data_IF_167710592725
#
_entry.id   IF_167710592725
#
_cell.length_a   1.000
_cell.length_b   1.000
_cell.length_c   1.000
_cell.angle_alpha   90.00
_cell.angle_beta   90.00
_cell.angle_gamma   90.00
#
_symmetry.space_group_name_H-M   'P 1'
#
loop_
_entity.id
_entity.type
_entity.pdbx_description
1 polymer ?
#
# COMPACT_ATOMS: atom_id res chain seq x y z
N UNK A 1 52.95 29.68 5.65
CA UNK A 1 51.40 29.71 4.83
C UNK A 1 51.52 29.89 3.32
N UNK A 2 50.69 28.48 2.83
CA UNK A 2 50.46 28.24 1.12
C UNK A 2 48.88 28.72 0.94
N UNK A 3 49.02 29.90 0.69
CA UNK A 3 47.65 30.29 -0.31
C UNK A 3 47.24 29.17 -1.07
N UNK A 4 45.88 28.58 -0.94
CA UNK A 4 45.29 27.65 -1.93
C UNK A 4 44.25 28.64 -2.27
N UNK A 5 44.51 29.40 -3.39
CA UNK A 5 43.40 30.11 -4.08
C UNK A 5 42.67 29.33 -4.46
N UNK A 6 41.71 28.29 -4.13
CA UNK A 6 40.66 27.81 -4.65
C UNK A 6 39.87 28.37 -5.58
N UNK A 7 40.25 28.22 -6.82
CA UNK A 7 39.34 28.81 -7.89
C UNK A 7 37.90 28.31 -8.19
N UNK A 8 37.32 28.79 -7.39
CA UNK A 8 35.43 28.56 -7.49
C UNK A 8 35.22 28.57 -8.86
N UNK A 9 35.14 27.66 -9.43
CA UNK A 9 33.99 27.88 -10.88
C UNK A 9 32.90 27.45 -10.55
N UNK A 10 31.75 28.53 -10.37
CA UNK A 10 30.53 28.19 -10.42
C UNK A 10 29.94 27.81 -12.01
N UNK A 11 28.91 26.96 -11.15
CA UNK A 11 28.21 26.63 -12.47
C UNK A 11 27.93 28.02 -13.46
N UNK A 12 28.51 28.09 -14.99
CA UNK A 12 27.74 29.02 -15.51
C UNK A 12 26.30 29.43 -15.75
N UNK A 13 26.09 30.57 -15.16
CA UNK A 13 24.77 30.52 -15.26
C UNK A 13 23.54 29.87 -16.14
N UNK A 14 24.27 30.59 -17.73
CA UNK A 14 23.50 29.75 -18.72
C UNK A 14 23.25 28.33 -18.39
N UNK A 15 24.49 27.46 -17.82
CA UNK A 15 24.16 26.00 -17.95
C UNK A 15 23.41 25.58 -17.03
N UNK A 16 23.27 26.42 -15.74
CA UNK A 16 22.35 26.26 -15.03
C UNK A 16 20.74 26.07 -15.32
N UNK A 17 20.82 27.43 -15.92
CA UNK A 17 19.78 27.34 -17.10
C UNK A 17 18.97 26.56 -17.57
N UNK A 18 20.28 25.74 -18.47
CA UNK A 18 19.62 25.36 -19.61
C UNK A 18 19.36 23.70 -18.99
N UNK A 19 20.05 23.35 -17.80
CA UNK A 19 19.36 22.21 -17.17
C UNK A 19 18.41 22.64 -16.35
N UNK A 20 17.59 23.14 -16.04
CA UNK A 20 16.14 23.97 -15.04
C UNK A 20 15.14 23.49 -16.48
N UNK A 21 15.43 24.48 -17.80
CA UNK A 21 14.56 24.23 -19.01
C UNK A 21 14.83 22.62 -19.99
N UNK A 22 15.81 21.71 -19.43
CA UNK A 22 15.73 20.71 -20.02
C UNK A 22 14.58 19.84 -18.63
N UNK A 23 14.55 20.22 -17.33
CA UNK A 23 13.85 19.44 -16.75
C UNK A 23 12.49 19.70 -16.76
N UNK A 24 12.17 21.20 -16.95
CA UNK A 24 10.74 21.32 -17.34
C UNK A 24 10.07 21.18 -18.47
N UNK A 25 10.65 20.48 -19.51
CA UNK A 25 10.55 20.43 -20.47
C UNK A 25 10.90 19.01 -21.04
N UNK A 26 10.57 18.51 -19.99
CA UNK A 26 10.99 16.26 -20.13
C UNK A 26 12.02 15.76 -20.37
N UNK A 27 12.81 16.77 -21.29
CA UNK A 27 14.38 16.70 -21.52
C UNK A 27 14.50 15.72 -20.33
N UNK A 28 14.84 14.91 -19.53
CA UNK A 28 15.43 14.11 -18.66
C UNK A 28 17.12 13.22 -18.74
N UNK A 29 16.72 12.63 -19.45
CA UNK A 29 18.11 12.18 -20.01
C UNK A 29 19.64 13.18 -20.20
N UNK A 30 18.60 14.26 -21.26
CA UNK A 30 19.87 15.25 -21.04
C UNK A 30 20.02 16.00 -20.17
N UNK A 31 19.41 16.35 -19.37
CA UNK A 31 19.66 17.13 -18.04
C UNK A 31 20.30 16.02 -17.04
N UNK A 32 20.64 14.91 -16.92
CA UNK A 32 21.27 13.96 -15.92
C UNK A 32 22.61 13.74 -17.05
N UNK A 33 22.84 13.99 -18.44
CA UNK A 33 24.06 13.73 -18.59
C UNK A 33 24.72 15.32 -18.06
N UNK A 34 24.08 16.10 -18.11
CA UNK A 34 24.81 17.31 -17.34
C UNK A 34 24.93 17.59 -16.32
N UNK A 35 24.41 16.90 -15.45
CA UNK A 35 24.41 16.78 -13.60
C UNK A 35 25.05 15.80 -13.49
N UNK A 36 25.78 14.75 -14.25
CA UNK A 36 26.61 13.70 -14.06
C UNK A 36 27.92 14.03 -14.09
N UNK A 37 28.25 14.99 -15.18
CA UNK A 37 29.45 15.97 -15.13
C UNK A 37 29.70 17.32 -14.34
N UNK A 38 28.88 17.75 -13.80
CA UNK A 38 29.12 18.45 -12.53
C UNK A 38 29.55 17.97 -11.37
N UNK A 39 30.76 19.25 -10.84
CA UNK A 39 31.48 18.84 -9.49
C UNK A 39 30.13 18.91 -8.56
N UNK A 40 30.29 18.09 -7.48
CA UNK A 40 29.66 18.18 -6.23
C UNK A 40 29.31 19.56 -5.29
N UNK A 41 30.45 20.10 -5.34
CA UNK A 41 30.42 21.89 -4.90
C UNK A 41 29.66 22.74 -5.37
N UNK A 42 29.21 22.38 -6.69
CA UNK A 42 28.51 23.74 -7.56
C UNK A 42 27.38 22.96 -7.54
N UNK A 43 27.05 22.38 -7.55
CA UNK A 43 25.27 22.28 -7.50
C UNK A 43 24.55 22.69 -6.49
N UNK A 44 23.55 23.16 -6.85
CA UNK A 44 22.03 23.92 -6.08
C UNK A 44 21.36 22.90 -5.94
N UNK A 45 20.67 23.13 -4.16
CA UNK A 45 20.12 22.10 -3.84
C UNK A 45 18.69 22.49 -4.50
N UNK A 46 18.34 23.90 -4.80
CA UNK A 46 16.81 24.28 -5.37
C UNK A 46 16.62 23.21 -7.03
N UNK A 47 17.85 23.35 -7.43
CA UNK A 47 18.11 22.28 -8.97
C UNK A 47 17.85 20.90 -8.72
N UNK A 48 18.46 20.24 -7.49
CA UNK A 48 18.12 18.70 -6.96
C UNK A 48 16.62 18.47 -6.66
N UNK A 49 16.40 19.49 -5.92
CA UNK A 49 14.54 19.01 -5.64
C UNK A 49 14.35 19.24 -6.95
N UNK A 50 14.12 20.24 -7.23
CA UNK A 50 13.14 20.40 -8.86
C UNK A 50 13.64 19.12 -9.64
N UNK A 51 15.03 18.58 -10.06
CA UNK A 51 15.06 17.40 -10.64
C UNK A 51 14.38 16.43 -9.77
N UNK A 52 14.52 16.08 -9.10
CA UNK A 52 14.01 15.04 -8.11
C UNK A 52 12.43 14.79 -8.14
N UNK A 53 11.95 16.15 -7.74
CA UNK A 53 10.37 16.25 -7.76
C UNK A 53 9.76 16.05 -9.08
N UNK A 54 10.58 16.72 -10.42
CA UNK A 54 10.11 16.68 -11.74
C UNK A 54 10.02 15.09 -12.17
N UNK A 55 11.43 14.78 -12.07
CA UNK A 55 11.72 13.34 -12.25
C UNK A 55 10.60 12.13 -11.68
N UNK A 56 10.24 12.27 -10.67
CA UNK A 56 9.12 11.45 -9.55
C UNK A 56 7.60 11.71 -10.44
N UNK A 57 7.51 12.82 -10.96
CA UNK A 57 6.47 13.23 -11.55
C UNK A 57 5.86 12.49 -12.86
N UNK A 58 7.09 12.71 -13.87
CA UNK A 58 6.88 11.80 -15.15
C UNK A 58 7.54 10.36 -14.81
N UNK A 59 8.15 9.64 -13.59
CA UNK A 59 8.17 8.53 -13.69
C UNK A 59 9.95 8.32 -14.48
N UNK A 60 10.56 9.20 -14.63
CA UNK A 60 11.68 8.93 -14.79
C UNK A 60 12.60 8.52 -13.41
N UNK A 61 12.99 7.10 -13.37
CA UNK A 61 13.55 6.86 -12.67
C UNK A 61 15.10 6.75 -12.37
N UNK A 62 15.78 6.46 -13.66
CA UNK A 62 17.11 6.95 -13.87
C UNK A 62 17.60 8.47 -13.20
N UNK A 63 16.71 9.09 -13.18
CA UNK A 63 17.26 10.48 -12.49
C UNK A 63 16.98 10.41 -11.18
N UNK A 64 15.59 9.99 -10.74
CA UNK A 64 15.50 9.49 -9.42
C UNK A 64 16.38 8.65 -8.65
N UNK A 65 16.89 7.91 -9.08
CA UNK A 65 17.52 6.41 -8.70
C UNK A 65 18.99 7.71 -8.75
N UNK A 66 19.92 7.67 -9.46
CA UNK A 66 20.87 9.02 -9.23
C UNK A 66 20.99 9.76 -8.41
N UNK A 67 19.87 10.70 -8.29
CA UNK A 67 20.03 11.96 -7.31
C UNK A 67 19.90 11.25 -6.20
N UNK A 68 19.21 10.33 -6.27
CA UNK A 68 19.21 9.69 -4.69
C UNK A 68 20.00 8.92 -3.94
N UNK A 69 20.87 7.78 -4.97
CA UNK A 69 22.03 7.38 -4.36
C UNK A 69 23.06 8.59 -4.48
N UNK A 70 23.45 9.99 -5.00
CA UNK A 70 24.63 10.57 -4.78
C UNK A 70 24.14 11.67 -3.89
N UNK A 71 23.07 12.28 -3.85
CA UNK A 71 22.66 13.22 -2.66
C UNK A 71 22.07 12.95 -1.67
N UNK A 72 21.34 11.96 -1.26
CA UNK A 72 21.08 11.36 -0.01
C UNK A 72 21.47 10.53 0.10
N UNK A 73 21.94 9.72 -0.37
CA UNK A 73 22.42 8.46 0.59
C UNK A 73 24.01 8.52 1.02
N UNK A 74 25.03 9.03 -0.42
CA UNK A 74 26.55 9.48 -0.10
C UNK A 74 27.04 10.30 0.21
N UNK A 75 25.85 11.42 -0.26
CA UNK A 75 26.49 12.63 0.38
C UNK A 75 24.77 13.39 0.74
N UNK A 76 24.55 13.02 2.10
CA UNK A 76 23.50 13.37 2.86
C UNK A 76 23.06 15.34 2.91
N UNK A 77 23.10 15.61 1.45
CA UNK A 77 22.86 17.37 1.26
C UNK A 77 21.31 17.67 1.10
N UNK A 78 21.05 16.50 0.39
CA UNK A 78 19.59 16.71 0.21
C UNK A 78 18.45 16.16 1.15
N UNK A 79 17.62 17.63 1.71
CA UNK A 79 16.39 16.90 2.35
C UNK A 79 15.35 16.66 1.78
N UNK A 80 15.17 15.57 1.18
CA UNK A 80 13.64 14.94 0.73
C UNK A 80 12.35 14.88 1.56
N UNK A 81 11.45 15.54 1.25
CA UNK A 81 10.21 16.10 1.94
C UNK A 81 9.54 14.84 2.19
N UNK A 82 8.21 14.80 3.11
CA UNK A 82 7.88 13.21 3.23
C UNK A 82 6.84 12.74 2.21
N UNK A 83 6.53 13.77 1.37
CA UNK A 83 5.12 13.43 0.31
C UNK A 83 6.34 13.12 -0.88
N UNK A 84 6.89 13.79 -1.69
CA UNK A 84 8.33 13.34 -2.35
C UNK A 84 8.55 11.64 -2.18
N UNK A 85 8.72 11.50 -0.75
CA UNK A 85 9.69 10.17 -0.23
C UNK A 85 8.51 9.05 -0.76
N UNK A 86 7.10 9.32 -0.41
CA UNK A 86 6.13 8.43 -0.87
C UNK A 86 6.14 8.41 -2.66
N UNK A 87 6.19 9.55 -3.38
CA UNK A 87 6.02 9.58 -4.75
C UNK A 87 7.40 8.68 -5.45
N UNK A 88 8.49 8.56 -4.81
CA UNK A 88 9.70 8.24 -5.12
C UNK A 88 9.45 6.74 -4.60
N UNK A 89 9.19 6.10 -3.64
CA UNK A 89 8.34 4.60 -2.99
C UNK A 89 7.57 4.30 -3.98
N UNK A 90 6.22 4.89 -4.39
CA UNK A 90 5.40 4.79 -5.92
C UNK A 90 6.20 3.87 -6.96
N UNK A 91 7.26 5.00 -7.22
CA UNK A 91 7.92 4.66 -8.32
C UNK A 91 8.15 3.56 -8.43
N UNK A 92 9.18 3.48 -7.46
CA UNK A 92 10.50 1.93 -7.32
C UNK A 92 9.35 0.85 -7.08
N UNK A 93 8.34 0.78 -6.40
CA UNK A 93 7.27 -0.10 -6.27
C UNK A 93 7.28 -0.59 -8.03
N UNK A 94 6.92 0.08 -8.77
CA UNK A 94 6.75 -0.01 -9.91
C UNK A 94 7.80 -0.78 -10.69
N UNK A 95 8.77 0.07 -10.79
CA UNK A 95 10.28 -0.25 -11.60
C UNK A 95 11.18 -0.97 -10.93
N UNK A 96 10.67 -2.02 -10.05
CA UNK A 96 11.20 -3.39 -9.38
C UNK A 96 12.43 -2.67 -9.04
N UNK A 97 12.51 -1.71 -8.25
CA UNK A 97 13.82 -1.27 -7.39
C UNK A 97 13.81 -1.32 -5.80
N UNK A 98 13.70 -2.55 -5.55
CA UNK A 98 13.26 -3.11 -3.88
C UNK A 98 13.78 -2.92 -3.21
N UNK A 99 15.17 -2.24 -3.20
CA UNK A 99 15.78 -1.59 -2.25
C UNK A 99 15.64 -0.14 -1.38
N UNK A 100 15.30 0.76 -2.33
CA UNK A 100 15.03 1.98 -2.40
C UNK A 100 13.72 2.10 -1.19
N UNK A 101 12.81 1.18 -0.83
CA UNK A 101 11.79 1.58 0.00
C UNK A 101 12.21 1.32 1.91
N UNK A 102 13.36 0.73 1.89
CA UNK A 102 13.81 0.97 3.43
C UNK A 102 14.41 2.12 3.13
N UNK A 103 15.40 2.31 1.95
CA UNK A 103 15.72 3.79 2.15
C UNK A 103 15.03 4.93 2.50
N UNK A 104 14.11 5.03 2.16
CA UNK A 104 13.31 5.95 2.12
C UNK A 104 12.51 5.94 3.75
N UNK A 105 12.29 4.56 4.33
CA UNK A 105 11.72 5.00 5.61
C UNK A 105 12.50 4.92 6.32
N UNK A 106 14.01 4.85 6.53
CA UNK A 106 15.26 5.22 6.84
C UNK A 106 15.34 6.69 7.16
N UNK A 107 15.02 7.10 5.94
CA UNK A 107 15.28 8.73 5.72
C UNK A 107 14.25 9.60 6.35
N UNK A 108 13.15 8.87 6.26
CA UNK A 108 11.75 9.86 7.08
C UNK A 108 12.07 9.77 8.39
N UNK A 109 12.29 8.65 9.16
CA UNK A 109 12.42 8.27 10.65
C UNK A 109 13.67 9.08 11.15
N UNK A 110 14.41 9.21 10.18
CA UNK A 110 16.21 10.23 10.72
C UNK A 110 15.68 11.97 10.63
N UNK A 111 14.85 12.17 9.86
CA UNK A 111 14.69 14.00 9.37
C UNK A 111 13.31 14.22 9.63
N UNK A 112 12.42 13.36 9.69
CA UNK A 112 10.68 13.37 9.91
C UNK A 112 10.22 12.90 11.52
N UNK A 113 10.44 11.66 11.54
CA UNK A 113 9.82 10.73 12.26
C UNK A 113 9.48 11.52 13.33
N UNK A 114 9.86 12.49 14.36
CA UNK A 114 9.93 13.11 15.41
C UNK A 114 8.74 14.40 15.45
N UNK A 115 8.66 14.59 14.27
CA UNK A 115 7.45 15.95 14.32
C UNK A 115 6.12 15.78 13.96
N UNK A 116 5.80 14.33 13.74
CA UNK A 116 4.33 14.41 13.72
C UNK A 116 3.80 13.39 14.53
N UNK A 117 1.91 13.49 14.63
CA UNK A 117 1.56 12.77 16.01
C UNK A 117 0.98 11.27 15.35
N UNK A 118 0.52 10.70 16.39
CA UNK A 118 0.11 9.28 16.17
C UNK A 118 -0.86 8.87 14.71
N UNK A 119 -1.12 9.87 13.74
CA UNK A 119 -2.01 9.80 13.02
C UNK A 119 -0.98 10.48 11.79
N UNK A 120 0.21 9.78 11.36
CA UNK A 120 1.07 10.49 10.27
C UNK A 120 0.57 9.57 8.78
N UNK A 121 0.13 10.13 8.05
CA UNK A 121 -0.17 9.45 6.55
C UNK A 121 0.85 8.95 6.21
N UNK A 122 1.81 9.70 5.80
CA UNK A 122 3.22 9.38 5.22
C UNK A 122 3.94 8.20 5.73
N UNK A 123 3.68 7.88 7.05
CA UNK A 123 4.76 6.87 7.86
C UNK A 123 3.85 5.67 7.32
N UNK A 124 2.43 5.82 7.51
CA UNK A 124 1.42 4.32 6.94
C UNK A 124 1.94 4.29 5.44
N UNK A 125 2.04 5.20 4.72
CA UNK A 125 2.26 5.04 3.12
C UNK A 125 3.87 4.64 2.70
N UNK A 126 4.37 5.16 3.68
CA UNK A 126 6.32 4.20 3.37
C UNK A 126 5.99 2.83 3.74
N UNK A 127 5.60 2.64 5.22
CA UNK A 127 5.39 1.26 5.53
C UNK A 127 4.71 0.14 4.34
N UNK A 128 3.35 0.37 4.05
CA UNK A 128 2.89 0.01 2.72
C UNK A 128 3.97 -0.04 1.54
N UNK A 129 4.50 0.93 1.38
CA UNK A 129 4.73 0.77 0.21
C UNK A 129 6.56 -0.60 0.27
N UNK A 130 6.71 -0.61 1.70
CA UNK A 130 8.13 -1.40 2.03
C UNK A 130 7.32 -2.78 1.81
N UNK A 131 6.60 -3.36 2.59
CA UNK A 131 5.21 -4.63 2.46
C UNK A 131 5.08 -4.89 1.16
N UNK A 132 4.81 -3.91 0.20
CA UNK A 132 3.95 -4.14 -1.02
C UNK A 132 5.63 -4.41 -1.91
N UNK A 133 6.70 -3.30 -1.80
CA UNK A 133 7.95 -3.75 -2.54
C UNK A 133 8.24 -5.27 -2.21
N UNK A 134 8.43 -5.28 -0.86
CA UNK A 134 9.13 -7.35 -0.80
C UNK A 134 8.08 -8.35 -1.31
N UNK A 135 6.82 -8.13 -1.03
CA UNK A 135 5.20 -9.01 -1.93
C UNK A 135 5.85 -9.13 -3.19
N UNK A 136 6.14 -8.33 -3.66
CA UNK A 136 6.60 -8.14 -5.23
C UNK A 136 7.81 -8.45 -5.80
N UNK A 137 9.03 -7.84 -5.15
CA UNK A 137 10.39 -8.47 -5.02
C UNK A 137 10.83 -10.04 -4.65
N UNK A 138 10.04 -10.81 -3.99
CA UNK A 138 10.19 -11.76 -3.78
C UNK A 138 9.16 -13.14 -4.63
N UNK A 139 8.13 -12.73 -5.34
CA UNK A 139 7.63 -13.44 -6.06
C UNK A 139 7.20 -14.55 -5.24
N UNK A 140 8.05 -15.64 -5.87
CA UNK A 140 7.21 -16.99 -5.49
C UNK A 140 8.51 -17.10 -4.33
N UNK A 141 9.77 -16.74 -4.47
CA UNK A 141 11.21 -17.33 -3.63
C UNK A 141 10.53 -17.24 -2.17
N UNK A 142 9.59 -16.71 -1.48
CA UNK A 142 8.73 -16.64 -0.37
C UNK A 142 8.02 -17.10 -0.22
N UNK A 143 7.22 -17.78 0.76
CA UNK A 143 5.74 -17.78 1.15
C UNK A 143 5.26 -17.32 1.40
N UNK A 144 3.47 -17.01 1.66
CA UNK A 144 2.89 -16.05 2.10
C UNK A 144 3.12 -15.66 3.56
N UNK A 145 3.26 -16.44 3.92
CA UNK A 145 3.40 -16.99 5.58
C UNK A 145 4.27 -15.62 6.29
N UNK A 146 5.55 -15.83 5.17
CA UNK A 146 6.73 -15.46 5.69
C UNK A 146 6.42 -13.51 5.33
N UNK A 147 6.13 -13.10 3.81
CA UNK A 147 5.43 -12.18 3.77
C UNK A 147 4.41 -11.48 4.46
N UNK A 148 3.52 -12.22 5.61
CA UNK A 148 2.20 -11.96 6.18
C UNK A 148 2.94 -11.68 7.47
N UNK A 149 4.23 -12.30 7.68
CA UNK A 149 4.90 -11.61 8.98
C UNK A 149 5.77 -10.44 9.04
N UNK A 150 6.12 -10.17 7.93
CA UNK A 150 6.27 -8.69 7.57
C UNK A 150 5.69 -7.91 7.63
N UNK A 151 4.34 -8.33 6.77
CA UNK A 151 3.40 -6.69 7.48
C UNK A 151 2.89 -6.95 8.94
N UNK A 152 3.42 -8.11 9.60
CA UNK A 152 2.77 -7.84 11.08
C UNK A 152 3.88 -7.13 11.52
N UNK A 153 5.39 -7.33 11.22
CA UNK A 153 6.44 -6.42 11.88
C UNK A 153 6.38 -5.15 11.19
N UNK A 154 6.18 -4.53 10.31
CA UNK A 154 6.16 -3.51 9.52
C UNK A 154 4.91 -2.10 9.79
N UNK A 155 3.64 -3.18 9.76
CA UNK A 155 2.52 -2.18 10.07
C UNK A 155 2.23 -2.56 10.80
N UNK A 156 1.24 -3.90 11.49
CA UNK A 156 0.92 -4.23 12.71
C UNK A 156 1.49 -3.39 14.35
N UNK A 157 2.53 -4.12 14.15
CA UNK A 157 3.16 -3.28 15.52
C UNK A 157 3.89 -2.03 15.32
N UNK A 158 3.68 -1.28 14.25
CA UNK A 158 4.64 0.21 14.15
C UNK A 158 3.47 1.34 14.03
N UNK A 159 2.32 0.71 13.82
CA UNK A 159 1.01 1.48 13.18
C UNK A 159 0.02 1.63 15.06
N UNK A 160 -0.24 2.91 15.20
CA UNK A 160 -1.73 2.66 16.30
C UNK A 160 -2.69 1.57 16.23
N UNK A 161 -2.66 0.67 16.98
CA UNK A 161 -3.94 -0.48 16.71
C UNK A 161 -4.82 0.02 16.48
N UNK A 162 -5.61 1.03 16.47
CA UNK A 162 -6.99 1.81 16.10
C UNK A 162 -6.63 1.92 14.53
N UNK A 163 -5.46 2.13 13.80
CA UNK A 163 -5.17 2.70 12.54
C UNK A 163 -5.95 2.01 11.62
N UNK A 164 -6.71 2.23 10.47
CA UNK A 164 -7.50 1.68 9.79
C UNK A 164 -6.87 1.10 8.50
N UNK A 165 -6.44 -0.28 8.09
CA UNK A 165 -5.89 -0.92 6.92
C UNK A 165 -6.77 -1.25 5.94
N UNK A 166 -6.74 -1.06 4.48
CA UNK A 166 -7.93 -1.87 3.41
C UNK A 166 -7.46 -3.09 2.73
N UNK A 167 -7.61 -3.52 2.16
CA UNK A 167 -7.21 -4.42 1.44
C UNK A 167 -6.45 -4.19 -0.52
N UNK A 168 -7.30 -2.66 -0.62
CA UNK A 168 -6.93 -2.34 -1.73
C UNK A 168 -5.53 -1.46 -1.80
N UNK A 169 -4.88 -1.21 -0.02
CA UNK A 169 -3.96 -0.44 -0.56
C UNK A 169 -2.50 -1.53 -0.37
N UNK A 170 -2.87 -3.28 -0.63
CA UNK A 170 -2.05 -4.23 -0.74
C UNK A 170 -2.39 -5.20 -1.39
N UNK A 171 -2.64 -4.95 -3.26
CA UNK A 171 -2.18 -5.45 -4.57
C UNK A 171 -1.57 -6.79 -4.55
N UNK A 172 -0.21 -6.62 -4.02
CA UNK A 172 0.99 -7.17 -4.58
C UNK A 172 0.93 -8.62 -3.31
N UNK A 173 0.57 -8.17 -2.11
CA UNK A 173 0.52 -8.82 -0.82
C UNK A 173 -1.06 -9.87 -0.99
N UNK A 174 -2.32 -8.93 -2.12
CA UNK A 174 -3.26 -9.88 -1.74
C UNK A 174 -3.02 -11.11 -2.82
N UNK A 175 -2.15 -10.71 -3.81
CA UNK A 175 -1.94 -11.53 -5.21
C UNK A 175 -1.26 -13.08 -4.48
N UNK A 176 0.00 -12.13 -3.60
CA UNK A 176 0.88 -13.55 -3.46
C UNK A 176 -0.14 -14.32 -2.38
N UNK A 177 -0.92 -14.23 -1.87
CA UNK A 177 -2.07 -15.57 -1.13
C UNK A 177 -2.82 -16.39 -2.27
N UNK A 178 -3.15 -16.10 -3.65
CA UNK A 178 -3.36 -17.15 -4.46
C UNK A 178 -2.86 -18.47 -4.25
N UNK A 179 -1.68 -18.68 -4.00
CA UNK A 179 -1.15 -20.21 -4.30
C UNK A 179 -1.76 -20.94 -2.54
N UNK A 180 -2.10 -20.25 -1.71
CA UNK A 180 -2.40 -20.79 -0.28
C UNK A 180 -3.38 -21.76 -0.34
N UNK A 181 -2.65 -22.77 0.44
CA UNK A 181 -4.02 -24.27 0.41
C UNK A 181 -4.75 -23.80 1.33
N UNK A 182 -6.03 -24.47 1.59
CA UNK A 182 -6.87 -24.54 2.40
C UNK A 182 -6.00 -24.11 3.89
N UNK A 183 -5.75 -25.51 3.79
CA UNK A 183 -4.87 -25.50 5.18
C UNK A 183 -4.22 -24.24 5.83
N UNK A 184 -3.42 -23.63 4.69
CA UNK A 184 -2.65 -23.14 5.40
C UNK A 184 -3.60 -21.58 5.41
N UNK A 185 -4.45 -21.37 5.03
CA UNK A 185 -5.60 -20.13 5.29
C UNK A 185 -5.55 -20.43 6.61
N UNK A 186 -6.46 -21.61 7.34
CA UNK A 186 -7.02 -22.12 8.15
C UNK A 186 -5.83 -21.98 9.47
N UNK A 187 -5.03 -22.42 9.10
CA UNK A 187 -3.73 -22.12 9.99
C UNK A 187 -3.39 -20.46 10.16
N UNK A 188 -3.68 -19.95 9.35
CA UNK A 188 -3.08 -18.18 9.67
C UNK A 188 -4.12 -17.73 10.42
N UNK A 189 -5.69 -17.95 9.71
CA UNK A 189 -6.51 -17.35 10.32
C UNK A 189 -7.21 -17.87 11.85
N UNK A 190 -7.27 -18.71 12.08
CA UNK A 190 -7.32 -19.51 13.42
C UNK A 190 -6.20 -19.99 14.37
N UNK A 191 -5.43 -20.71 13.87
CA UNK A 191 -4.40 -21.18 14.88
C UNK A 191 -3.40 -20.14 15.22
N UNK A 192 -3.36 -19.97 16.42
CA UNK A 192 -2.47 -18.89 17.17
C UNK A 192 -0.69 -19.52 17.04
N UNK A 193 -0.33 -18.64 15.58
CA UNK A 193 0.70 -18.87 14.98
C UNK A 193 2.24 -18.31 15.20
N UNK A 194 2.11 -17.97 16.58
CA UNK A 194 3.08 -17.29 17.25
C UNK A 194 3.24 -15.87 17.24
N UNK A 195 2.73 -15.57 16.18
CA UNK A 195 2.58 -14.47 15.67
C UNK A 195 1.12 -13.60 16.10
N UNK A 196 1.45 -12.10 17.27
CA UNK A 196 1.00 -11.77 18.16
C UNK A 196 0.32 -10.37 17.06
N UNK A 197 -1.17 -10.39 16.94
CA UNK A 197 -1.52 -9.05 16.36
C UNK A 197 -2.12 -8.17 17.48
N UNK A 198 -1.58 -6.81 16.63
CA UNK A 198 -1.89 -5.61 17.71
C UNK A 198 -3.41 -4.67 16.98
N UNK A 199 -2.70 -4.64 15.60
CA UNK A 199 -4.28 -3.83 15.06
C UNK A 199 -5.34 -4.43 15.01
N UNK A 200 -6.20 -4.03 15.28
CA UNK A 200 -7.81 -4.63 15.15
C UNK A 200 -7.93 -5.00 13.60
N UNK A 201 -7.59 -4.03 12.47
CA UNK A 201 -7.88 -4.94 11.55
C UNK A 201 -6.97 -5.69 10.64
N UNK A 202 -5.66 -6.07 11.16
CA UNK A 202 -5.12 -7.23 10.70
C UNK A 202 -5.76 -8.02 10.18
N UNK A 203 -6.16 -8.87 11.26
CA UNK A 203 -6.83 -10.35 10.94
C UNK A 203 -8.15 -9.86 9.94
N UNK A 204 -8.88 -8.90 9.87
CA UNK A 204 -9.96 -8.77 9.01
C UNK A 204 -9.00 -8.40 7.72
N UNK A 205 -8.34 -8.02 7.56
CA UNK A 205 -7.19 -8.14 6.40
C UNK A 205 -6.80 -9.15 5.38
N UNK A 206 -6.60 -9.98 6.79
CA UNK A 206 -5.71 -11.69 5.94
C UNK A 206 -7.29 -12.10 5.67
N UNK A 207 -8.35 -12.36 6.29
CA UNK A 207 -9.70 -12.69 5.65
C UNK A 207 -10.10 -11.87 4.69
N UNK A 208 -10.06 -10.89 4.00
CA UNK A 208 -10.64 -9.94 3.01
C UNK A 208 -9.71 -10.56 1.75
N UNK A 209 -7.82 -10.29 2.32
CA UNK A 209 -7.20 -11.07 1.20
C UNK A 209 -7.41 -12.49 0.39
N UNK A 210 -7.56 -12.93 1.67
CA UNK A 210 -8.50 -14.75 1.00
C UNK A 210 -9.60 -14.30 0.38
N UNK A 211 -10.83 -13.77 1.00
CA UNK A 211 -12.08 -13.60 -0.06
C UNK A 211 -11.94 -13.36 -1.14
N UNK A 212 -10.90 -12.62 -1.67
CA UNK A 212 -10.58 -12.00 -2.65
C UNK A 212 -10.07 -13.06 -3.88
N UNK A 213 -9.52 -14.64 -3.65
CA UNK A 213 -8.86 -15.25 -3.97
C UNK A 213 -9.55 -16.16 -5.07
N UNK A 214 -9.17 -16.80 -6.20
CA UNK A 214 -10.51 -16.69 -7.18
C UNK A 214 -10.54 -18.39 -7.08
N UNK A 215 -9.51 -19.00 -6.73
CA UNK A 215 -8.71 -20.38 -6.86
C UNK A 215 -9.86 -21.32 -5.54
N UNK A 216 -10.52 -20.86 -4.37
CA UNK A 216 -11.31 -21.28 -3.52
C UNK A 216 -12.80 -20.95 -3.88
N UNK A 217 -13.66 -21.82 -3.93
CA UNK A 217 -14.94 -22.54 -3.83
C UNK A 217 -15.96 -21.43 -3.09
N UNK A 218 -16.77 -20.97 -3.16
CA UNK A 218 -17.65 -20.46 -2.70
C UNK A 218 -18.01 -20.74 -1.25
N UNK A 219 -19.05 -21.83 -1.42
CA UNK A 219 -19.18 -22.43 0.42
C UNK A 219 -17.78 -22.68 1.27
N UNK A 220 -16.53 -22.61 0.40
CA UNK A 220 -15.60 -23.16 1.66
C UNK A 220 -15.16 -21.22 2.23
N UNK A 221 -15.09 -20.38 1.04
CA UNK A 221 -15.22 -18.77 1.80
C UNK A 221 -16.03 -18.41 2.85
N UNK A 222 -17.04 -18.97 2.59
CA UNK A 222 -18.39 -18.63 3.40
C UNK A 222 -17.94 -19.14 4.61
N UNK A 223 -17.92 -20.64 4.88
CA UNK A 223 -17.96 -21.06 5.97
C UNK A 223 -16.50 -20.79 6.56
N UNK A 224 -15.62 -20.25 6.06
CA UNK A 224 -14.01 -19.71 7.00
C UNK A 224 -14.82 -18.09 7.21
N UNK A 225 -15.80 -17.30 6.71
CA UNK A 225 -16.01 -16.42 7.11
C UNK A 225 -17.01 -16.32 8.46
N UNK A 226 -18.07 -17.55 8.31
CA UNK A 226 -19.18 -17.65 9.24
C UNK A 226 -18.42 -17.52 10.56
N UNK A 227 -17.24 -18.94 10.60
CA UNK A 227 -16.15 -19.27 11.51
C UNK A 227 -15.35 -18.09 12.08
N UNK A 228 -14.93 -17.13 11.03
CA UNK A 228 -14.15 -15.96 11.60
C UNK A 228 -14.96 -14.89 12.45
N UNK A 229 -16.14 -14.93 12.12
CA UNK A 229 -16.93 -14.10 13.24
C UNK A 229 -17.50 -14.97 14.67
N UNK A 230 -17.61 -16.20 14.82
CA UNK A 230 -17.58 -16.64 15.62
C UNK A 230 -16.36 -17.11 16.72
N UNK A 231 -15.40 -16.49 16.11
CA UNK A 231 -14.18 -16.87 16.80
C UNK A 231 -13.40 -15.40 17.51
N UNK A 232 -14.51 -14.19 16.49
CA UNK A 232 -13.30 -12.95 16.50
C UNK A 232 -14.58 -12.17 16.75
N UNK A 233 -14.84 -11.37 17.63
CA UNK A 233 -15.53 -9.95 17.70
C UNK A 233 -14.90 -8.19 17.00
N UNK A 234 -14.85 -8.74 15.69
CA UNK A 234 -13.99 -7.69 15.12
C UNK A 234 -14.71 -7.15 13.94
N UNK A 235 -14.64 -6.14 12.84
CA UNK A 235 -15.40 -5.54 11.77
C UNK A 235 -15.15 -6.75 10.94
N UNK A 236 -16.23 -6.95 10.13
CA UNK A 236 -16.62 -8.10 9.42
C UNK A 236 -17.40 -6.99 7.98
N UNK A 237 -17.60 -5.91 8.09
CA UNK A 237 -18.23 -4.77 6.83
C UNK A 237 -17.65 -5.18 5.62
N UNK A 238 -16.40 -4.94 5.68
CA UNK A 238 -15.54 -5.07 4.44
C UNK A 238 -15.73 -6.86 3.80
N UNK A 239 -15.39 -7.64 4.64
CA UNK A 239 -15.72 -9.11 4.55
C UNK A 239 -16.95 -9.40 3.66
N UNK A 240 -17.85 -8.64 4.23
CA UNK A 240 -19.65 -8.84 3.30
C UNK A 240 -19.95 -8.01 1.94
N UNK A 241 -19.16 -6.93 2.15
CA UNK A 241 -19.10 -6.62 0.92
C UNK A 241 -18.30 -7.09 -0.09
N UNK A 242 -16.92 -7.83 0.30
CA UNK A 242 -16.76 -8.66 -0.74
C UNK A 242 -17.12 -10.01 -1.20
N UNK A 243 -17.75 -10.88 -0.37
CA UNK A 243 -18.58 -12.07 -0.39
C UNK A 243 -19.71 -11.38 -1.47
N UNK A 244 -20.28 -10.72 -1.42
CA UNK A 244 -22.02 -9.80 -2.06
C UNK A 244 -21.32 -9.48 -3.31
N UNK A 245 -20.43 -9.07 -3.24
CA UNK A 245 -19.51 -9.10 -4.81
C UNK A 245 -19.06 -10.49 -5.55
N UNK A 246 -19.15 -11.47 -4.94
CA UNK A 246 -18.32 -12.47 -5.28
C UNK A 246 -19.57 -13.20 -5.87
N UNK A 247 -20.65 -13.34 -4.65
CA UNK A 247 -21.76 -13.88 -5.40
C UNK A 247 -22.81 -13.35 -6.10
N UNK A 248 -22.67 -12.37 -7.03
CA UNK A 248 -23.06 -11.70 -8.13
C UNK A 248 -23.41 -12.83 -8.74
N UNK A 249 -25.18 -12.08 -9.13
CA UNK A 249 -26.29 -13.38 -9.65
C UNK A 249 -26.43 -14.60 -9.14
N UNK A 250 -25.60 -15.02 -7.67
CA UNK A 250 -26.26 -16.29 -6.98
C UNK A 250 -27.22 -15.77 -5.76
N UNK A 251 -27.88 -16.39 -6.15
CA UNK A 251 -29.23 -15.80 -5.13
C UNK A 251 -29.43 -16.72 -3.49
N UNK A 252 -29.09 -17.80 -4.09
CA UNK A 252 -29.04 -18.75 -2.35
C UNK A 252 -28.44 -18.66 -2.23
N UNK A 253 -26.76 -17.87 -2.15
CA UNK A 253 -25.88 -17.52 -1.29
C UNK A 253 -25.78 -16.09 -1.09
N UNK A 254 -26.43 -14.95 -1.32
CA UNK A 254 -26.33 -13.73 -1.46
C UNK A 254 -27.78 -14.16 0.04
N UNK A 255 -28.95 -14.34 -0.51
CA UNK A 255 -29.95 -15.35 1.02
C UNK A 255 -28.95 -15.37 1.83
N UNK A 256 -28.60 -16.63 1.87
CA UNK A 256 -27.75 -17.51 2.97
C UNK A 256 -26.82 -16.02 4.08
N UNK A 257 -26.28 -15.20 3.12
CA UNK A 257 -25.33 -14.33 4.13
C UNK A 257 -26.26 -13.15 4.34
N UNK A 258 -26.97 -12.94 3.96
CA UNK A 258 -27.99 -11.69 4.46
C UNK A 258 -28.96 -12.61 5.99
N UNK A 259 -29.31 -13.77 5.86
CA UNK A 259 -30.11 -14.87 6.84
C UNK A 259 -29.24 -14.51 7.84
N UNK A 260 -27.57 -14.58 7.94
CA UNK A 260 -26.48 -14.80 8.47
C UNK A 260 -26.07 -13.47 9.14
N UNK A 261 -25.98 -12.43 8.33
CA UNK A 261 -25.94 -10.87 9.14
C UNK A 261 -27.33 -10.53 9.77
N UNK A 262 -27.84 -11.15 9.78
CA UNK A 262 -29.65 -10.94 10.61
C UNK A 262 -28.80 -11.65 12.18
N UNK A 263 -28.43 -13.00 11.71
CA UNK A 263 -28.47 -13.95 13.33
C UNK A 263 -27.28 -13.04 13.86
N UNK A 264 -26.30 -12.23 13.22
CA UNK A 264 -25.49 -11.91 13.94
C UNK A 264 -25.60 -10.54 14.17
N UNK A 265 -27.08 -10.40 14.49
CA UNK A 265 -27.52 -8.73 14.65
C UNK A 265 -27.01 -7.63 13.50
N UNK A 266 -26.68 -8.04 12.41
CA UNK A 266 -26.06 -7.13 11.65
C UNK A 266 -27.17 -6.13 11.36
N UNK A 267 -27.84 -5.47 11.29
CA UNK A 267 -28.81 -4.88 11.35
C UNK A 267 -29.34 -3.71 10.00
N UNK A 268 -27.74 -3.38 10.05
CA UNK A 268 -27.43 -2.23 8.66
C UNK A 268 -25.67 -2.44 8.52
N UNK A 269 -26.71 -2.71 7.17
CA UNK A 269 -25.32 -2.60 5.91
C UNK A 269 -24.04 -1.69 5.68
N UNK A 270 -23.35 -1.19 5.59
CA UNK A 270 -22.63 0.11 5.03
C UNK A 270 -23.25 -0.17 3.52
N UNK A 271 -23.04 1.47 3.25
CA UNK A 271 -23.39 1.95 1.41
C UNK A 271 -22.87 0.47 0.47
N UNK A 272 -21.37 0.23 1.04
CA UNK A 272 -20.22 -0.58 0.28
C UNK A 272 -21.00 -1.91 0.18
N UNK A 273 -21.60 -2.04 1.24
CA UNK A 273 -21.82 -3.30 1.50
C UNK A 273 -23.52 -3.58 0.48
N UNK A 274 -24.14 -2.78 0.89
CA UNK A 274 -25.35 -2.81 0.26
C UNK A 274 -25.54 -2.57 -0.89
N UNK A 275 -24.95 -1.70 -1.78
CA UNK A 275 -24.33 -1.58 -2.85
C UNK A 275 -24.26 -2.69 -3.57
N UNK A 276 -22.96 -3.50 -3.50
CA UNK A 276 -22.95 -4.49 -3.68
C UNK A 276 -23.91 -6.04 -3.36
N UNK A 277 -24.37 -5.97 -2.32
CA UNK A 277 -25.54 -6.77 -2.76
C UNK A 277 -26.96 -6.48 -3.43
N UNK A 278 -27.70 -5.26 -3.75
CA UNK A 278 -28.73 -4.82 -4.36
C UNK A 278 -27.81 -4.65 -6.13
N UNK A 279 -26.60 -5.00 -6.44
CA UNK A 279 -26.41 -4.90 -8.08
C UNK A 279 -26.04 -6.47 -7.95
N UNK A 280 -25.82 -7.14 -7.03
CA UNK A 280 -25.19 -8.88 -7.09
C UNK A 280 -27.30 -9.78 -6.73
N UNK A 281 -28.11 -9.24 -6.67
CA UNK A 281 -29.17 -9.55 -6.88
C UNK A 281 -30.44 -9.19 -7.83
N UNK A 282 -29.98 -8.32 -8.40
CA UNK A 282 -30.43 -7.86 -9.80
C UNK A 282 -30.50 -8.47 -10.63
N UNK A 283 -29.86 -8.96 -11.17
CA UNK A 283 -29.88 -10.44 -12.07
C UNK A 283 -29.97 -11.62 -11.73
N UNK A 284 -30.90 -11.87 -10.85
CA UNK A 284 -31.38 -13.18 -9.96
C UNK A 284 -32.89 -13.62 -10.33
N UNK A 285 -33.10 -14.70 -10.24
CA UNK A 285 -34.34 -15.11 -10.45
C UNK A 285 -35.16 -15.72 -8.84
N UNK A 286 -34.41 -15.16 -7.99
CA UNK A 286 -34.19 -15.99 -6.65
C UNK A 286 -35.62 -14.83 -5.81
N UNK A 287 -36.44 -15.43 -4.78
CA UNK A 287 -37.37 -13.92 -4.26
C UNK A 287 -36.48 -13.82 -2.99
N UNK A 288 -36.04 -12.94 -2.75
CA UNK A 288 -35.68 -12.04 -1.69
C UNK A 288 -36.97 -11.49 -0.98
N UNK A 289 -36.93 -11.95 0.57
CA UNK A 289 -38.16 -11.26 1.17
C UNK A 289 -37.97 -9.96 2.00
N UNK A 290 -39.05 -9.01 1.31
CA UNK A 290 -39.77 -7.43 1.70
C UNK A 290 -38.66 -7.24 2.48
N UNK A 291 -38.42 -7.64 3.94
CA UNK A 291 -37.97 -7.40 4.80
C UNK A 291 -36.03 -6.76 3.98
N UNK A 292 -35.89 -7.85 3.59
CA UNK A 292 -34.14 -8.05 2.74
C UNK A 292 -33.62 -6.46 2.17
N UNK A 293 -34.88 -6.18 1.82
CA UNK A 293 -34.96 -4.47 0.85
C UNK A 293 -34.98 -3.40 2.35
N UNK A 294 -35.94 -3.44 3.13
CA UNK A 294 -36.22 -2.71 4.05
C UNK A 294 -35.25 -2.27 5.04
N UNK A 295 -33.89 -3.22 5.21
CA UNK A 295 -33.39 -3.08 5.91
C UNK A 295 -31.95 -2.15 5.00
N UNK A 296 -31.89 -2.41 3.57
CA UNK A 296 -30.95 -1.36 3.08
C UNK A 296 -31.75 -0.20 2.27
N UNK A 297 -33.06 -0.04 2.97
CA UNK A 297 -32.97 1.69 2.11
C UNK A 297 -33.56 2.65 3.53
N UNK A 298 -33.05 2.48 4.91
CA UNK A 298 -33.05 2.84 6.02
C UNK A 298 -31.77 3.98 5.53
N UNK A 299 -32.03 5.16 4.15
CA UNK A 299 -31.60 5.97 4.68
C UNK A 299 -31.40 7.46 5.47
N UNK A 300 -29.91 7.33 5.93
CA UNK A 300 -29.58 8.39 6.39
C UNK A 300 -30.77 9.27 7.24
#
# INVERSE_FOLDING_TARGET
>A
MRSFMVFKRFLTQSTREQVYLDILNSNFDNALQVVRKIPKKELDYGLLHTFLSKGCQWGHIQSVDYIWYRFVMRLPILIVSPNLLCDIGNLALHEEKGFIPDQLYIHYMKFHGKKKGEHDPYRYELLRIRVESFAKGTMNKTTFKEKWKMYLEDMDSQLPPTAEIKVRDFPFLTKAMGDCTKHEIMELLFTKSGLSVQNRHSLPLLLNMFLLQPKHHMEFKIACFQKFSEVYSLGLDDSLAILFRQCRNDGYHLSRLMDFAREKGITRLSPVASKAFLEGISGTNYHFKTRDFVDLLARH
#
